data_IF_166837109272
#
_entry.id   IF_166837109272
#
_cell.length_a   1.000
_cell.length_b   1.000
_cell.length_c   1.000
_cell.angle_alpha   90.00
_cell.angle_beta   90.00
_cell.angle_gamma   90.00
#
_symmetry.space_group_name_H-M   'P 1'
#
loop_
_entity.id
_entity.type
_entity.pdbx_description
1 polymer ?
#
# COMPACT_ATOMS: atom_id res chain seq x y z
N UNK A 1 -17.49 -44.58 -80.52
CA UNK A 1 -17.26 -44.82 -79.00
C UNK A 1 -16.42 -43.64 -78.83
N UNK A 2 -17.59 -43.52 -77.78
CA UNK A 2 -17.57 -42.34 -77.03
C UNK A 2 -16.98 -42.53 -75.21
N UNK A 3 -15.80 -42.08 -75.49
CA UNK A 3 -15.32 -42.56 -73.91
C UNK A 3 -16.18 -41.05 -72.92
N UNK A 4 -16.81 -41.46 -72.02
CA UNK A 4 -17.41 -40.55 -70.84
C UNK A 4 -16.43 -40.02 -69.75
N UNK A 5 -15.80 -38.69 -69.57
CA UNK A 5 -14.98 -38.45 -68.73
C UNK A 5 -15.76 -38.55 -67.51
N UNK A 6 -15.50 -39.14 -66.07
CA UNK A 6 -15.85 -38.78 -64.96
C UNK A 6 -14.78 -37.46 -64.17
N UNK A 7 -15.64 -36.50 -63.66
CA UNK A 7 -15.44 -36.03 -62.97
C UNK A 7 -14.83 -36.41 -61.09
N UNK A 8 -13.45 -36.09 -60.83
CA UNK A 8 -12.72 -36.37 -59.25
C UNK A 8 -13.27 -35.03 -58.45
N UNK A 9 -14.50 -35.49 -57.74
CA UNK A 9 -14.52 -34.99 -56.45
C UNK A 9 -13.49 -34.88 -55.12
N UNK A 10 -13.03 -33.45 -55.67
CA UNK A 10 -11.91 -33.35 -54.38
C UNK A 10 -12.64 -32.80 -52.88
N UNK A 11 -12.43 -33.12 -51.71
CA UNK A 11 -13.27 -33.20 -50.61
C UNK A 11 -12.63 -32.04 -49.79
N UNK A 12 -13.17 -30.87 -49.79
CA UNK A 12 -12.86 -29.39 -49.09
C UNK A 12 -12.86 -29.72 -47.40
N UNK A 13 -11.72 -30.22 -47.14
CA UNK A 13 -11.22 -30.16 -45.54
C UNK A 13 -11.46 -29.19 -44.97
N UNK A 14 -12.95 -28.66 -43.99
CA UNK A 14 -13.07 -27.90 -43.94
C UNK A 14 -11.70 -27.81 -42.13
N UNK A 15 -11.03 -26.93 -42.02
CA UNK A 15 -10.17 -27.39 -40.76
C UNK A 15 -11.13 -25.75 -39.82
N UNK A 16 -11.92 -26.93 -38.89
CA UNK A 16 -12.36 -25.79 -37.69
C UNK A 16 -11.04 -25.34 -36.94
N UNK A 17 -10.77 -23.92 -37.02
CA UNK A 17 -9.99 -23.75 -35.96
C UNK A 17 -10.84 -23.69 -35.02
N UNK A 18 -10.38 -24.75 -34.11
CA UNK A 18 -11.43 -24.61 -32.79
C UNK A 18 -10.24 -23.30 -31.69
N UNK A 19 -11.08 -22.03 -31.63
CA UNK A 19 -10.69 -21.10 -30.84
C UNK A 19 -10.49 -22.10 -29.21
N UNK A 20 -9.47 -22.12 -28.71
CA UNK A 20 -8.88 -22.63 -27.01
C UNK A 20 -9.49 -21.17 -26.77
N UNK A 21 -10.38 -20.93 -26.19
CA UNK A 21 -10.57 -20.10 -24.98
C UNK A 21 -9.54 -21.11 -23.65
N UNK A 22 -8.50 -19.91 -23.51
CA UNK A 22 -7.60 -20.13 -22.29
C UNK A 22 -8.27 -19.98 -21.10
N UNK A 23 -8.80 -20.80 -20.12
CA UNK A 23 -9.25 -20.38 -19.08
C UNK A 23 -9.36 -18.74 -18.07
N UNK A 24 -9.69 -17.86 -18.33
CA UNK A 24 -9.64 -16.94 -17.57
C UNK A 24 -9.47 -17.43 -16.29
N UNK A 25 -8.29 -16.80 -15.32
CA UNK A 25 -8.38 -16.82 -13.91
C UNK A 25 -8.83 -15.67 -13.28
N UNK A 26 -10.35 -15.75 -13.37
CA UNK A 26 -11.09 -14.77 -12.66
C UNK A 26 -10.81 -14.90 -10.80
N UNK A 27 -9.68 -13.94 -10.66
CA UNK A 27 -9.66 -13.58 -9.30
C UNK A 27 -9.19 -12.24 -9.50
N UNK A 28 -10.22 -11.34 -9.13
CA UNK A 28 -10.26 -10.18 -9.21
C UNK A 28 -9.13 -8.91 -8.38
N UNK A 29 -7.77 -9.41 -9.26
CA UNK A 29 -6.99 -8.49 -9.08
C UNK A 29 -6.38 -8.43 -10.28
N UNK A 30 -6.61 -6.87 -10.76
CA UNK A 30 -6.33 -6.36 -11.76
C UNK A 30 -4.97 -6.24 -11.75
N UNK A 31 -4.07 -6.57 -12.75
CA UNK A 31 -2.33 -6.92 -12.67
C UNK A 31 -2.46 -4.46 -12.74
N UNK A 32 -1.35 -4.29 -11.63
CA UNK A 32 -0.87 -2.80 -11.43
C UNK A 32 -0.59 -2.86 -12.99
N UNK A 33 -1.30 -1.77 -12.88
CA UNK A 33 -0.58 -0.59 -14.55
C UNK A 33 -0.15 -1.47 -15.55
N UNK A 34 -0.88 -2.91 -16.06
CA UNK A 34 -0.64 -3.61 -17.33
C UNK A 34 0.48 -5.02 -17.23
N UNK A 35 1.94 -4.32 -16.08
CA UNK A 35 2.65 -5.01 -15.83
C UNK A 35 2.51 -6.47 -15.75
N UNK A 36 3.75 -6.75 -16.41
CA UNK A 36 3.54 -8.49 -16.31
C UNK A 36 4.06 -9.41 -14.72
N UNK A 37 3.60 -9.99 -14.41
CA UNK A 37 3.59 -10.87 -12.62
C UNK A 37 5.36 -10.55 -13.04
N UNK A 38 6.43 -11.22 -13.61
CA UNK A 38 7.90 -10.87 -13.67
C UNK A 38 8.11 -9.14 -13.50
N UNK A 39 7.97 -8.56 -13.99
CA UNK A 39 7.96 -7.18 -14.23
C UNK A 39 7.67 -6.98 -12.88
N UNK A 40 6.49 -7.08 -12.18
CA UNK A 40 6.32 -6.06 -10.96
C UNK A 40 6.78 -6.81 -9.94
N UNK A 41 7.31 -8.64 -9.51
CA UNK A 41 8.17 -8.80 -8.99
C UNK A 41 9.72 -8.13 -8.83
N UNK A 42 10.06 -8.31 -9.91
CA UNK A 42 11.44 -7.25 -10.16
C UNK A 42 11.41 -6.27 -9.27
N UNK A 43 10.46 -5.51 -9.46
CA UNK A 43 10.39 -4.14 -8.77
C UNK A 43 10.50 -4.07 -7.34
N UNK A 44 10.31 -5.17 -6.53
CA UNK A 44 10.04 -5.27 -5.38
C UNK A 44 11.52 -6.55 -4.56
N UNK A 45 12.90 -6.57 -5.01
CA UNK A 45 13.78 -7.48 -4.63
C UNK A 45 14.13 -7.13 -3.29
N UNK A 46 13.99 -7.88 -2.45
CA UNK A 46 14.36 -7.99 -1.16
C UNK A 46 15.78 -7.47 -0.81
N UNK A 47 16.49 -6.55 -0.29
CA UNK A 47 17.98 -6.67 -0.08
C UNK A 47 18.25 -7.54 1.12
N UNK A 48 18.93 -8.32 1.06
CA UNK A 48 19.66 -8.88 2.76
C UNK A 48 20.51 -8.35 3.42
N UNK A 49 20.41 -6.77 3.77
CA UNK A 49 20.69 -6.45 4.80
C UNK A 49 20.04 -6.60 6.17
N UNK A 50 19.97 -7.23 7.38
CA UNK A 50 19.09 -6.83 8.78
C UNK A 50 19.19 -5.20 8.72
N UNK A 51 17.99 -5.29 9.00
CA UNK A 51 17.56 -3.90 9.56
C UNK A 51 18.26 -3.81 11.17
N UNK A 52 18.24 -2.66 11.59
CA UNK A 52 18.38 -2.61 13.43
C UNK A 52 17.28 -3.30 13.75
N UNK A 53 17.70 -4.14 15.00
CA UNK A 53 17.01 -4.39 16.20
C UNK A 53 15.36 -3.73 16.67
N UNK A 54 14.83 -4.58 16.43
CA UNK A 54 13.26 -3.73 16.95
C UNK A 54 13.26 -2.91 18.25
N UNK A 55 12.65 -2.22 18.26
CA UNK A 55 12.44 -1.24 19.84
C UNK A 55 11.23 -1.48 20.58
N UNK A 56 10.21 -1.98 19.65
CA UNK A 56 8.53 -2.06 20.08
C UNK A 56 8.60 -3.92 20.51
N UNK A 57 7.40 -3.57 20.45
CA UNK A 57 6.39 -5.21 20.92
C UNK A 57 5.23 -5.31 20.43
N UNK A 58 5.06 -6.65 19.32
CA UNK A 58 3.90 -7.14 19.50
C UNK A 58 2.91 -7.26 20.48
N UNK A 59 1.77 -6.34 20.03
CA UNK A 59 0.45 -6.30 20.97
C UNK A 59 -0.88 -6.95 20.10
N UNK A 60 -2.01 -7.75 20.79
CA UNK A 60 -3.04 -7.89 20.40
C UNK A 60 -4.16 -6.97 20.33
N UNK A 61 -4.43 -6.45 19.27
CA UNK A 61 -5.19 -5.54 18.78
C UNK A 61 -7.00 -5.66 18.89
N UNK A 62 -7.70 -6.68 18.65
CA UNK A 62 -8.54 -7.61 18.87
C UNK A 62 -8.50 -9.14 18.83
N UNK A 63 -9.14 -9.79 19.60
CA UNK A 63 -9.36 -11.28 19.69
C UNK A 63 -9.15 -11.95 18.21
N UNK A 64 -8.74 -12.69 18.21
CA UNK A 64 -8.96 -13.32 16.97
C UNK A 64 -8.48 -12.77 15.34
N UNK A 65 -7.83 -12.02 15.87
CA UNK A 65 -6.96 -11.08 14.61
C UNK A 65 -5.47 -11.08 15.00
N UNK A 66 -4.82 -10.79 13.64
CA UNK A 66 -3.20 -10.61 13.97
C UNK A 66 -2.60 -9.75 14.82
N UNK A 67 -1.71 -10.12 15.76
CA UNK A 67 -0.88 -9.49 16.26
C UNK A 67 -0.26 -7.80 15.40
N UNK A 68 -0.65 -6.79 16.06
CA UNK A 68 0.00 -5.42 15.63
C UNK A 68 1.87 -5.64 16.18
N UNK A 69 1.81 -4.56 15.64
CA UNK A 69 4.06 -4.14 16.15
C UNK A 69 3.86 -2.35 16.48
N UNK A 70 3.45 -2.26 18.41
CA UNK A 70 3.30 -1.08 18.61
C UNK A 70 5.22 -1.09 19.37
N UNK A 71 4.79 0.95 18.43
CA UNK A 71 6.64 1.07 19.41
C UNK A 71 6.05 2.47 19.52
N UNK A 72 6.49 2.89 21.08
CA UNK A 72 5.64 3.76 22.09
C UNK A 72 6.60 4.83 21.50
N UNK A 73 5.95 5.76 21.53
CA UNK A 73 6.52 7.60 21.14
C UNK A 73 7.54 7.81 22.23
N UNK A 74 8.67 8.30 21.73
CA UNK A 74 10.18 8.00 22.73
C UNK A 74 10.54 9.85 23.29
N UNK A 75 11.03 9.85 23.99
CA UNK A 75 10.83 11.34 24.79
C UNK A 75 9.23 11.76 24.83
N UNK A 76 8.29 10.94 25.88
CA UNK A 76 7.21 11.44 25.97
C UNK A 76 6.64 10.83 27.13
N UNK A 77 7.81 10.35 27.97
CA UNK A 77 7.77 9.62 29.18
C UNK A 77 7.08 10.78 30.66
N UNK A 78 5.39 10.18 31.09
CA UNK A 78 4.73 10.98 31.70
C UNK A 78 4.01 11.59 31.04
N UNK A 79 3.94 12.08 29.53
CA UNK A 79 3.46 13.34 29.03
C UNK A 79 1.97 12.21 29.08
N UNK A 80 1.25 13.55 28.39
CA UNK A 80 -0.06 13.28 27.74
C UNK A 80 -0.14 11.81 26.79
N UNK A 81 -1.38 11.27 26.47
CA UNK A 81 -1.14 10.03 25.10
C UNK A 81 -0.43 10.96 24.01
N UNK A 82 0.70 10.61 23.12
CA UNK A 82 1.07 10.33 22.07
C UNK A 82 0.01 9.82 21.36
N UNK A 83 0.08 11.34 19.70
CA UNK A 83 -0.38 10.67 18.27
C UNK A 83 -0.40 9.40 18.02
N UNK A 84 -1.07 9.01 17.38
CA UNK A 84 -0.88 7.73 16.84
C UNK A 84 -0.76 7.68 15.45
N UNK A 85 0.46 6.84 14.82
CA UNK A 85 -0.03 6.61 13.26
C UNK A 85 0.18 5.45 12.82
N UNK A 86 -0.81 4.56 12.28
CA UNK A 86 -0.90 3.46 11.92
C UNK A 86 -0.31 3.27 10.62
N UNK A 87 0.44 2.18 10.85
CA UNK A 87 1.98 1.93 9.78
C UNK A 87 1.25 0.74 8.70
N UNK A 88 1.20 1.27 7.42
CA UNK A 88 0.27 -0.54 6.78
C UNK A 88 1.87 -0.89 5.65
N UNK A 89 2.29 -2.21 5.98
CA UNK A 89 3.60 -2.88 5.42
C UNK A 89 3.04 -2.98 4.00
N UNK A 90 4.02 -3.03 3.47
CA UNK A 90 4.38 -3.45 1.75
C UNK A 90 4.03 -4.84 2.21
N UNK A 91 4.62 -5.39 0.48
CA UNK A 91 3.79 -6.10 0.30
C UNK A 91 4.51 -7.81 0.75
N UNK A 92 5.61 -7.38 1.07
CA UNK A 92 6.52 -8.75 1.82
C UNK A 92 6.00 -8.70 3.54
N UNK A 93 4.66 -7.90 3.65
CA UNK A 93 4.59 -8.09 5.47
C UNK A 93 4.75 -7.93 6.12
N UNK A 94 4.66 -7.68 7.35
CA UNK A 94 4.65 -7.17 8.73
C UNK A 94 5.94 -7.33 9.14
N UNK A 95 7.58 -7.02 8.54
CA UNK A 95 8.69 -7.60 8.16
C UNK A 95 9.86 -6.65 9.65
N UNK A 96 10.96 -6.93 9.30
CA UNK A 96 11.87 -5.92 10.17
C UNK A 96 11.77 -4.68 9.73
N UNK A 97 12.16 -4.57 8.46
CA UNK A 97 11.78 -3.07 7.29
C UNK A 97 10.42 -2.41 8.20
N UNK A 98 9.57 -2.59 8.27
CA UNK A 98 8.49 -1.93 8.56
C UNK A 98 8.40 -1.76 9.98
N UNK A 99 8.61 -2.66 11.05
CA UNK A 99 8.81 -2.70 12.20
C UNK A 99 9.94 -1.66 12.28
N UNK A 100 11.15 -0.94 11.65
CA UNK A 100 12.40 0.07 11.57
C UNK A 100 11.34 1.27 11.15
N UNK A 101 10.79 1.36 10.33
CA UNK A 101 9.63 2.85 10.28
C UNK A 101 8.84 2.78 11.08
N UNK A 102 8.54 1.83 11.84
CA UNK A 102 7.36 2.37 12.98
C UNK A 102 8.35 2.39 14.45
N UNK A 103 9.98 2.44 14.39
CA UNK A 103 10.45 2.87 15.83
C UNK A 103 11.04 4.00 15.47
N UNK A 104 10.98 4.67 13.48
CA UNK A 104 11.54 5.85 13.36
C UNK A 104 10.58 7.04 13.26
N UNK A 105 9.24 6.57 13.21
CA UNK A 105 8.49 7.46 13.65
C UNK A 105 8.23 7.59 15.12
N UNK A 106 8.23 6.68 16.01
CA UNK A 106 8.65 6.83 17.47
C UNK A 106 9.53 7.23 18.11
N UNK A 107 10.58 7.83 17.36
CA UNK A 107 11.71 8.68 17.73
C UNK A 107 11.45 9.87 17.38
N UNK A 108 10.51 10.40 16.12
CA UNK A 108 10.08 11.54 16.23
C UNK A 108 8.73 12.06 16.91
N UNK A 109 8.44 11.31 18.41
CA UNK A 109 7.70 10.96 19.07
C UNK A 109 6.12 10.58 19.05
N UNK A 110 5.69 10.02 18.03
CA UNK A 110 4.61 9.47 18.00
C UNK A 110 4.58 8.16 18.13
N UNK A 111 3.14 7.80 18.67
CA UNK A 111 3.12 6.05 18.68
C UNK A 111 2.94 5.69 17.62
N UNK A 112 3.52 4.62 17.62
CA UNK A 112 3.55 3.74 16.17
C UNK A 112 2.65 2.34 16.18
N UNK A 113 1.68 2.01 15.25
CA UNK A 113 1.24 1.04 15.32
C UNK A 113 0.85 0.30 14.47
N UNK A 114 2.18 -0.62 13.56
CA UNK A 114 1.71 -1.45 12.46
C UNK A 114 0.96 -2.70 12.55
N UNK A 115 0.18 -2.36 11.46
CA UNK A 115 -0.57 -3.42 11.62
C UNK A 115 -0.29 -4.37 10.38
N UNK A 116 -0.80 -5.72 10.78
CA UNK A 116 -0.32 -6.79 10.36
C UNK A 116 -1.69 -7.76 9.08
N UNK A 117 -1.40 -6.99 8.06
CA UNK A 117 -2.34 -7.15 7.22
C UNK A 117 -2.58 -8.97 6.74
N UNK A 118 -1.47 -9.93 6.91
CA UNK A 118 -1.23 -11.39 6.14
C UNK A 118 -1.09 -11.90 7.36
N UNK A 119 -1.91 -11.81 8.30
CA UNK A 119 -1.86 -12.65 9.68
C UNK A 119 -0.88 -13.23 9.92
N UNK A 120 -0.02 -12.56 10.07
CA UNK A 120 1.64 -13.74 10.80
C UNK A 120 2.75 -13.45 10.11
N UNK A 121 2.30 -13.58 8.08
CA UNK A 121 2.90 -14.12 7.53
C UNK A 121 3.65 -12.93 7.31
N UNK A 122 5.25 -13.16 6.49
CA UNK A 122 6.06 -12.14 5.89
C UNK A 122 6.90 -12.97 4.65
N UNK A 123 6.80 -12.35 3.45
CA UNK A 123 7.84 -12.94 2.66
C UNK A 123 8.90 -12.85 2.61
N UNK A 124 9.82 -13.68 2.02
CA UNK A 124 11.54 -14.14 1.70
C UNK A 124 11.70 -14.01 0.31
N UNK A 125 10.93 -14.01 -0.61
CA UNK A 125 11.15 -13.55 -2.00
C UNK A 125 9.75 -13.22 -2.88
N UNK A 126 9.96 -12.95 -4.35
CA UNK A 126 9.02 -12.22 -4.69
C UNK A 126 7.72 -13.08 -5.01
N UNK A 127 8.02 -14.06 -5.13
CA UNK A 127 7.15 -15.06 -5.64
C UNK A 127 6.01 -15.28 -4.61
N UNK A 128 7.03 -15.48 -3.29
CA UNK A 128 5.93 -15.58 -2.05
C UNK A 128 5.33 -14.50 -1.85
N UNK A 129 5.86 -13.12 -1.68
CA UNK A 129 5.34 -11.77 -1.95
C UNK A 129 3.99 -11.56 -2.40
N UNK A 130 4.01 -11.70 -3.98
CA UNK A 130 3.17 -11.90 -4.77
C UNK A 130 1.65 -12.58 -4.34
N UNK A 131 1.67 -13.82 -3.81
CA UNK A 131 0.90 -14.99 -3.32
C UNK A 131 0.57 -14.04 -2.20
N UNK A 132 1.10 -13.42 -1.35
CA UNK A 132 0.58 -13.07 -0.27
C UNK A 132 -0.63 -11.93 -0.35
N UNK A 133 -0.18 -11.39 -1.42
CA UNK A 133 -0.77 -9.82 -1.86
C UNK A 133 -2.01 -10.61 -2.32
N UNK A 134 -2.27 -11.23 -3.46
CA UNK A 134 -3.50 -11.95 -3.66
C UNK A 134 -4.40 -12.67 -3.00
N UNK A 135 -3.61 -13.08 -1.88
CA UNK A 135 -4.40 -13.90 -0.62
C UNK A 135 -5.52 -13.30 0.04
N UNK A 136 -5.16 -11.74 -0.18
CA UNK A 136 -5.28 -10.31 1.00
C UNK A 136 -7.05 -10.89 0.75
N UNK A 137 -7.69 -10.88 1.76
CA UNK A 137 -9.03 -10.65 1.90
C UNK A 137 -9.73 -9.33 2.36
N UNK A 138 -10.16 -8.07 1.34
CA UNK A 138 -9.91 -7.23 1.65
C UNK A 138 -10.78 -6.67 2.89
N UNK A 139 -11.96 -7.67 2.54
CA UNK A 139 -13.37 -7.46 4.30
C UNK A 139 -12.24 -8.13 5.66
N UNK A 140 -11.51 -8.89 5.47
CA UNK A 140 -10.98 -9.27 6.90
C UNK A 140 -9.85 -8.12 7.02
N UNK A 141 -9.04 -7.21 5.70
CA UNK A 141 -8.22 -6.50 6.22
C UNK A 141 -8.56 -4.90 6.77
N UNK A 142 -10.11 -4.82 6.03
CA UNK A 142 -11.03 -3.81 6.88
C UNK A 142 -11.12 -3.86 7.66
N UNK A 143 -11.11 -4.86 8.54
CA UNK A 143 -11.56 -5.44 10.18
C UNK A 143 -10.27 -5.01 10.96
N UNK A 144 -8.77 -5.51 10.63
CA UNK A 144 -8.07 -5.03 11.19
C UNK A 144 -7.74 -3.76 11.08
N UNK A 145 -7.87 -3.06 10.26
CA UNK A 145 -7.90 -1.27 9.99
C UNK A 145 -8.93 -0.76 11.20
N UNK A 146 -9.55 -1.45 10.90
CA UNK A 146 -10.93 -0.87 12.15
C UNK A 146 -10.66 -0.85 13.51
N UNK A 147 -10.01 -2.15 13.98
CA UNK A 147 -9.74 -2.73 15.30
C UNK A 147 -8.06 -2.03 15.38
N UNK A 148 -6.93 -1.43 14.44
CA UNK A 148 -6.12 -0.68 15.18
C UNK A 148 -6.89 0.68 15.33
N UNK A 149 -7.02 1.41 14.60
CA UNK A 149 -7.75 2.48 15.16
C UNK A 149 -8.83 2.59 16.27
N UNK A 150 -9.52 1.44 17.03
CA UNK A 150 -10.21 1.35 18.06
C UNK A 150 -8.44 1.86 19.29
N UNK A 151 -8.59 0.34 18.77
CA UNK A 151 -7.00 0.01 19.65
C UNK A 151 -6.42 1.72 19.85
N UNK A 152 -6.15 1.96 18.99
CA UNK A 152 -5.29 3.65 19.15
C UNK A 152 -6.24 4.80 20.31
N UNK A 153 -7.31 4.56 19.66
CA UNK A 153 -8.42 5.30 20.10
C UNK A 153 -8.72 4.89 22.05
N UNK A 154 -8.66 3.83 21.83
CA UNK A 154 -9.82 3.61 23.47
C UNK A 154 -8.99 2.86 23.91
N UNK A 155 -7.42 2.20 23.68
CA UNK A 155 -6.33 1.58 24.56
C UNK A 155 -5.49 2.45 24.85
N UNK A 156 -4.82 3.45 23.42
CA UNK A 156 -3.60 3.90 23.26
C UNK A 156 -4.19 5.27 23.72
N UNK A 157 -5.27 5.79 23.63
CA UNK A 157 -6.05 7.25 24.46
C UNK A 157 -5.42 8.43 23.15
N UNK A 158 -5.27 7.76 21.74
CA UNK A 158 -4.46 8.59 20.90
C UNK A 158 -5.37 10.08 20.94
N UNK A 159 -5.02 11.37 21.18
CA UNK A 159 -5.80 12.67 20.89
C UNK A 159 -6.21 12.89 19.67
N UNK A 160 -5.09 12.04 18.63
CA UNK A 160 -5.58 12.29 17.12
C UNK A 160 -4.56 10.97 16.75
N UNK A 161 -4.96 10.73 15.24
CA UNK A 161 -4.18 9.70 14.48
C UNK A 161 -3.94 9.84 12.81
N UNK A 162 -3.18 9.27 12.42
CA UNK A 162 -2.63 9.12 10.80
C UNK A 162 -2.49 8.12 10.51
N UNK A 163 -2.49 7.43 9.60
CA UNK A 163 -1.84 6.05 8.76
C UNK A 163 -0.82 6.81 7.80
N UNK A 164 0.09 5.97 7.30
CA UNK A 164 1.33 5.61 6.60
C UNK A 164 1.34 4.85 5.96
N UNK A 165 2.06 4.42 4.86
CA UNK A 165 1.89 3.37 4.48
C UNK A 165 2.70 3.62 2.51
N UNK A 166 3.78 2.20 2.00
CA UNK A 166 4.54 2.15 1.15
C UNK A 166 3.68 1.17 0.36
N UNK A 167 3.75 1.33 -1.47
CA UNK A 167 3.50 0.29 -2.08
C UNK A 167 2.33 -0.16 -2.13
N UNK A 168 1.08 -1.58 -1.74
CA UNK A 168 0.46 -2.14 -1.07
C UNK A 168 0.06 -1.12 0.30
N UNK A 169 1.16 -1.08 0.62
CA UNK A 169 0.56 -0.19 2.08
C UNK A 169 -0.31 1.26 2.10
N UNK A 170 0.76 1.90 0.65
CA UNK A 170 0.06 2.84 0.53
C UNK A 170 -0.94 3.28 -0.18
N UNK A 171 -1.72 2.25 -1.08
CA UNK A 171 -2.93 1.61 -1.30
C UNK A 171 -3.88 1.42 0.18
N UNK A 172 -3.64 1.07 1.19
CA UNK A 172 -4.50 0.81 2.96
C UNK A 172 -3.99 1.52 3.36
N UNK A 173 -3.43 2.65 3.51
CA UNK A 173 -3.59 4.01 3.89
C UNK A 173 -4.80 5.18 3.44
N UNK A 174 -4.55 4.78 1.57
CA UNK A 174 -5.64 5.45 1.28
C UNK A 174 -6.92 5.12 1.65
N UNK A 175 -7.10 3.25 1.71
CA UNK A 175 -8.22 2.50 2.20
C UNK A 175 -8.33 3.08 3.88
N UNK A 176 -7.60 3.20 4.92
CA UNK A 176 -7.62 4.22 5.96
C UNK A 176 -8.16 5.02 6.23
N UNK A 177 -8.02 6.08 4.92
CA UNK A 177 -8.73 7.82 4.75
C UNK A 177 -10.22 7.76 4.46
N UNK A 178 -10.39 6.34 3.48
CA UNK A 178 -11.80 5.84 3.21
C UNK A 178 -12.68 5.21 4.28
N UNK A 179 -11.84 4.94 5.52
CA UNK A 179 -13.00 3.76 6.60
C UNK A 179 -12.96 4.50 7.48
N UNK A 180 -11.87 5.25 7.93
CA UNK A 180 -11.90 5.84 9.37
C UNK A 180 -12.50 7.71 9.22
N UNK A 181 -13.63 7.76 9.37
CA UNK A 181 -14.04 9.19 9.59
C UNK A 181 -13.56 10.25 10.31
N UNK A 182 -12.75 9.41 11.48
CA UNK A 182 -11.88 10.48 12.81
C UNK A 182 -10.30 10.61 12.18
N UNK A 183 -9.99 9.99 10.95
CA UNK A 183 -8.53 9.98 11.19
C UNK A 183 -7.99 11.53 9.99
N UNK A 184 -7.22 11.95 11.00
CA UNK A 184 -6.89 13.25 11.02
C UNK A 184 -5.86 13.44 9.48
N UNK A 185 -5.27 12.69 9.21
CA UNK A 185 -4.34 12.68 7.88
C UNK A 185 -3.56 11.30 7.63
N UNK A 186 -3.78 10.92 6.24
CA UNK A 186 -2.97 9.52 5.49
C UNK A 186 -1.86 10.62 4.69
N UNK A 187 -1.04 9.58 4.63
CA UNK A 187 0.62 9.45 4.06
C UNK A 187 0.39 8.43 3.22
N UNK A 188 0.59 8.84 1.56
CA UNK A 188 0.43 7.29 0.83
C UNK A 188 1.85 7.56 -0.04
N UNK A 189 2.37 7.16 0.21
CA UNK A 189 3.72 6.17 -0.48
C UNK A 189 3.58 5.23 -2.34
N UNK A 190 3.28 5.89 -3.00
CA UNK A 190 3.67 5.06 -4.47
C UNK A 190 2.62 4.02 -4.36
N UNK A 191 1.41 3.74 -3.48
CA UNK A 191 0.24 3.21 -3.49
C UNK A 191 -0.57 2.88 -4.85
N UNK A 192 -1.20 1.71 -4.97
CA UNK A 192 -2.61 2.01 -6.15
C UNK A 192 -3.82 2.87 -5.54
N UNK A 193 -3.93 3.59 -6.71
CA UNK A 193 -4.73 4.67 -6.36
C UNK A 193 -6.35 4.62 -7.07
N UNK A 194 -7.40 5.40 -6.38
CA UNK A 194 -8.77 5.71 -6.69
C UNK A 194 -8.86 6.90 -6.60
N UNK A 195 -9.30 6.94 -8.25
CA UNK A 195 -9.36 8.21 -9.03
C UNK A 195 -10.88 8.70 -9.00
N UNK A 196 -12.44 7.89 -8.50
CA UNK A 196 -13.62 8.50 -8.72
C UNK A 196 -13.52 9.33 -7.48
N UNK A 197 -14.06 10.74 -7.83
CA UNK A 197 -14.48 11.59 -6.97
C UNK A 197 -15.60 11.52 -6.09
N UNK A 198 -16.35 10.59 -6.24
CA UNK A 198 -17.65 10.05 -5.05
C UNK A 198 -17.37 9.10 -4.28
N UNK A 199 -16.27 8.27 -4.65
CA UNK A 199 -15.48 7.92 -3.50
C UNK A 199 -14.80 8.59 -2.47
N UNK A 200 -13.90 9.01 -3.09
CA UNK A 200 -12.90 10.04 -2.59
C UNK A 200 -13.38 11.43 -1.57
N UNK A 201 -14.89 11.90 -1.91
CA UNK A 201 -15.68 12.43 -1.19
C UNK A 201 -16.02 11.99 0.15
N UNK A 202 -15.81 10.79 0.30
CA UNK A 202 -15.85 10.26 2.03
C UNK A 202 -14.17 10.71 3.01
N UNK A 203 -13.26 11.37 2.00
CA UNK A 203 -11.85 11.55 2.77
C UNK A 203 -12.19 12.84 3.63
N UNK A 204 -12.23 12.47 4.55
CA UNK A 204 -12.13 13.61 5.83
C UNK A 204 -10.63 14.01 6.31
N UNK A 205 -9.95 13.04 6.04
CA UNK A 205 -8.35 13.37 6.33
C UNK A 205 -7.68 14.08 5.36
N UNK A 206 -7.00 14.64 6.04
CA UNK A 206 -5.54 15.23 4.92
C UNK A 206 -4.96 14.65 4.05
N UNK A 207 -4.51 14.69 3.00
CA UNK A 207 -4.04 13.13 1.93
C UNK A 207 -2.94 14.11 2.06
N UNK A 208 -1.60 13.23 2.13
CA UNK A 208 -0.55 13.62 1.32
C UNK A 208 0.15 12.49 0.48
N UNK A 209 0.23 12.74 -0.67
CA UNK A 209 0.50 11.36 -1.73
C UNK A 209 1.84 12.18 -2.39
N UNK A 210 2.91 10.55 -1.78
CA UNK A 210 4.36 10.51 -2.35
C UNK A 210 4.54 9.87 -3.80
N UNK A 211 5.21 10.56 -4.38
CA UNK A 211 4.93 9.26 -5.68
C UNK A 211 5.97 9.73 -6.69
N UNK A 212 6.62 8.59 -7.49
CA UNK A 212 7.37 8.86 -8.28
C UNK A 212 7.13 8.84 -10.02
N UNK A 213 8.18 9.98 -10.69
CA UNK A 213 7.74 10.30 -11.88
C UNK A 213 8.14 8.67 -12.70
N UNK A 214 8.90 7.69 -12.26
CA UNK A 214 9.70 6.30 -13.31
C UNK A 214 9.20 5.38 -12.88
N UNK A 215 8.25 5.39 -12.09
CA UNK A 215 7.22 4.52 -11.36
C UNK A 215 6.18 4.17 -12.76
N UNK A 216 6.86 2.76 -12.92
CA UNK A 216 5.51 1.76 -13.89
C UNK A 216 4.38 1.24 -13.33
N UNK A 217 4.18 0.91 -12.07
CA UNK A 217 3.66 0.54 -11.57
C UNK A 217 1.99 1.50 -10.88
N UNK A 218 2.77 2.68 -11.01
CA UNK A 218 1.80 3.73 -10.91
C UNK A 218 2.02 5.03 -11.78
N UNK A 219 1.85 4.78 -12.75
CA UNK A 219 2.19 5.62 -13.69
C UNK A 219 1.75 7.40 -13.47
N UNK A 220 3.11 8.45 -13.63
CA UNK A 220 2.11 9.69 -13.51
C UNK A 220 0.35 10.21 -13.76
N UNK A 221 0.15 9.42 -14.95
CA UNK A 221 -1.15 9.70 -15.31
C UNK A 221 -2.48 9.14 -14.36
N UNK A 222 -2.38 8.02 -13.83
CA UNK A 222 -2.67 7.83 -12.53
C UNK A 222 -2.60 8.59 -11.25
N UNK A 223 -1.25 8.99 -11.35
CA UNK A 223 -1.08 10.36 -9.81
C UNK A 223 -1.97 11.78 -10.09
N UNK A 224 -2.16 12.28 -11.69
CA UNK A 224 -2.81 13.00 -12.23
C UNK A 224 -4.27 12.84 -12.03
N UNK A 225 -4.60 11.52 -12.61
CA UNK A 225 -6.55 11.48 -11.93
C UNK A 225 -6.63 11.57 -10.58
N UNK A 226 -5.57 10.75 -9.68
CA UNK A 226 -6.11 10.62 -8.50
C UNK A 226 -5.60 12.50 -7.81
N UNK A 227 -5.29 13.00 -8.59
CA UNK A 227 -4.95 14.65 -7.86
C UNK A 227 -6.20 15.38 -8.15
N UNK A 228 -6.86 15.30 -9.51
CA UNK A 228 -7.78 15.55 -10.26
C UNK A 228 -8.86 14.89 -9.35
N UNK A 229 -9.29 13.98 -8.79
CA UNK A 229 -10.40 13.32 -8.10
C UNK A 229 -10.54 13.89 -6.56
N UNK A 230 -9.09 13.91 -6.02
CA UNK A 230 -9.39 14.85 -4.85
C UNK A 230 -9.75 16.17 -5.15
N UNK A 231 -9.41 16.85 -5.52
CA UNK A 231 -9.55 18.19 -5.70
C UNK A 231 -11.25 18.15 -6.18
N UNK A 232 -11.44 17.43 -7.28
CA UNK A 232 -13.16 17.39 -7.55
C UNK A 232 -14.04 16.81 -6.41
N UNK A 233 -13.53 16.32 -5.15
CA UNK A 233 -13.87 15.76 -4.21
C UNK A 233 -13.56 16.50 -3.05
N UNK A 234 -13.30 17.76 -3.10
CA UNK A 234 -13.23 19.49 -2.14
C UNK A 234 -12.14 18.33 -1.05
N UNK A 235 -11.21 17.30 -1.01
CA UNK A 235 -10.27 16.89 -0.46
C UNK A 235 -9.19 17.35 0.14
N UNK A 236 -8.48 17.99 1.02
CA UNK A 236 -7.34 18.59 1.55
C UNK A 236 -6.23 17.68 1.04
N UNK A 237 -5.74 18.14 0.24
CA UNK A 237 -4.04 17.19 0.06
C UNK A 237 -3.19 17.84 -0.52
N UNK A 238 -1.94 17.58 -0.85
CA UNK A 238 -0.20 17.53 -1.18
C UNK A 238 0.06 16.39 -1.97
N UNK A 239 0.66 16.95 -3.14
CA UNK A 239 1.00 16.04 -4.09
C UNK A 239 2.28 16.12 -4.00
N UNK A 240 3.25 15.18 -4.00
CA UNK A 240 5.26 15.25 -4.03
C UNK A 240 4.88 13.90 -5.06
N UNK A 241 6.17 14.86 -6.07
CA UNK A 241 6.73 13.84 -7.22
C UNK A 241 8.18 14.01 -7.09
N UNK A 242 8.88 13.25 -7.31
CA UNK A 242 10.21 12.83 -7.42
C UNK A 242 11.06 11.92 -8.64
N UNK A 243 11.67 12.46 -9.41
CA UNK A 243 12.58 11.76 -10.07
C UNK A 243 13.37 10.48 -10.39
N UNK A 244 12.38 9.36 -9.70
CA UNK A 244 13.02 8.14 -9.18
C UNK A 244 12.07 6.89 -9.45
N UNK A 245 12.39 6.23 -9.17
CA UNK A 245 11.81 4.93 -9.03
C UNK A 245 10.52 4.57 -8.40
N UNK A 246 9.52 2.87 -8.82
CA UNK A 246 9.09 2.45 -7.84
C UNK A 246 9.20 2.04 -6.38
N UNK A 247 9.36 2.45 -5.22
CA UNK A 247 9.81 1.58 -4.00
C UNK A 247 11.21 2.71 -3.79
N UNK A 248 11.40 4.28 -4.29
CA UNK A 248 12.52 4.62 -3.94
C UNK A 248 13.10 4.80 -2.56
N UNK A 249 11.93 4.80 -1.80
CA UNK A 249 11.77 5.13 -0.22
C UNK A 249 12.02 3.96 0.47
N UNK A 250 12.50 2.62 0.08
CA UNK A 250 12.77 1.30 0.79
C UNK A 250 14.15 1.23 0.84
N UNK A 251 14.69 1.39 1.72
CA UNK A 251 16.17 1.60 1.82
C UNK A 251 16.89 0.01 1.81
N UNK A 252 15.98 -1.21 1.77
CA UNK A 252 16.32 -2.46 1.68
C UNK A 252 16.05 -3.01 0.74
N UNK A 253 15.70 -1.87 0.03
CA UNK A 253 15.22 -2.29 -2.00
C UNK A 253 16.37 -1.78 -3.03
N UNK A 254 16.25 -2.27 -4.32
CA UNK A 254 17.51 -2.13 -4.57
C UNK A 254 17.60 -0.64 -5.45
N UNK A 255 15.95 -0.03 -5.60
CA UNK A 255 15.66 1.12 -6.24
C UNK A 255 15.76 2.26 -4.95
N UNK A 256 16.40 2.38 -3.77
CA UNK A 256 16.58 3.25 -3.09
C UNK A 256 17.26 4.10 -3.42
N UNK A 257 16.96 5.16 -3.51
CA UNK A 257 17.19 6.62 -4.21
C UNK A 257 17.16 7.63 -2.47
N UNK A 258 18.36 7.41 -2.02
CA UNK A 258 18.56 8.49 -0.39
C UNK A 258 18.08 9.98 -0.56
N UNK A 259 18.03 10.62 -2.10
CA UNK A 259 17.64 11.84 -1.87
C UNK A 259 16.88 12.17 -2.28
N UNK A 260 15.92 11.26 -2.79
CA UNK A 260 14.36 11.36 -2.87
C UNK A 260 13.87 10.81 -1.74
N UNK A 261 13.99 9.89 -1.07
CA UNK A 261 13.70 8.97 0.21
C UNK A 261 13.96 10.34 1.81
N UNK A 262 14.98 11.01 1.48
CA UNK A 262 15.48 12.00 2.34
C UNK A 262 14.10 13.44 2.60
N UNK A 263 13.96 13.64 1.36
CA UNK A 263 13.23 15.14 0.95
C UNK A 263 11.77 14.42 1.18
N UNK A 264 11.07 13.09 0.52
CA UNK A 264 9.88 12.58 0.87
C UNK A 264 9.66 11.87 2.62
N UNK A 265 10.67 12.16 2.74
CA UNK A 265 10.23 11.94 4.68
C UNK A 265 10.30 13.06 5.50
N UNK A 266 11.11 14.18 4.92
CA UNK A 266 11.26 15.69 5.28
C UNK A 266 9.75 16.41 5.30
N UNK A 267 9.19 16.02 4.18
CA UNK A 267 7.60 16.27 3.60
C UNK A 267 6.66 15.58 4.57
N UNK A 268 7.02 14.01 4.58
CA UNK A 268 6.23 13.31 5.99
C UNK A 268 5.78 14.04 7.45
N UNK A 269 7.20 13.99 7.94
CA UNK A 269 7.57 14.47 8.99
C UNK A 269 6.78 15.70 9.09
N UNK A 270 7.01 17.10 8.57
CA UNK A 270 5.93 18.41 8.19
C UNK A 270 4.53 17.95 8.06
N UNK A 271 4.12 17.23 7.75
CA UNK A 271 2.80 17.09 7.35
C UNK A 271 2.38 16.63 8.56
N UNK A 272 3.11 15.23 8.71
CA UNK A 272 2.09 14.19 10.18
C UNK A 272 2.43 15.24 11.23
N UNK A 273 3.27 16.30 11.82
CA UNK A 273 3.20 17.59 12.65
C UNK A 273 2.23 18.70 12.46
N UNK A 274 1.55 18.76 11.07
CA UNK A 274 0.22 19.75 11.18
C UNK A 274 -0.57 18.98 11.34
N UNK A 275 -0.72 17.75 10.86
CA UNK A 275 -2.34 16.68 10.87
C UNK A 275 -2.07 16.63 12.70
N UNK A 276 -1.00 16.13 13.00
CA UNK A 276 -0.92 15.71 14.71
C UNK A 276 -0.90 16.49 15.39
N UNK A 277 -0.57 17.62 15.25
CA UNK A 277 -0.46 19.01 16.51
C UNK A 277 -1.77 18.69 16.70
N UNK A 278 -1.74 19.09 18.23
CA UNK A 278 -3.16 19.98 18.89
C UNK A 278 -3.79 20.86 18.75
N UNK A 279 -4.59 21.41 19.02
CA UNK A 279 -5.15 22.69 18.49
C UNK A 279 -4.60 23.35 19.69
N UNK A 280 -4.15 24.50 19.75
CA UNK A 280 -2.98 25.40 20.31
C UNK A 280 -4.29 25.69 21.41
#
# INVERSE_FOLDING_TARGET
MLLRALPILLPLLLTLAACRSEPRSDNGAQPLGGMSEAEFASLHELDRTAPPAALGRMVEIAPGLAPAYLSPAQGREGSEPAPVVLVIHEWWGLNANVRHWADRLAAEGYTALALDLYGGQSAQDPEQALALMRAVDGAASEKIVLAGDRYAREVLRAPRTASIGWCFGGHWSLRCALLLPQLDGAVIYYGKLIDDPAQLARIEARVLGIFANQDKSIPPADVDAFERGLTAAGVDHEIHRYDADHAFANPSGQRYDSAAASAAWAETRRFLAQVLAGNP
#
